data_IF_726330475327
#
_entry.id   IF_726330475327
#
_cell.length_a   1.000
_cell.length_b   1.000
_cell.length_c   1.000
_cell.angle_alpha   90.00
_cell.angle_beta   90.00
_cell.angle_gamma   90.00
#
_symmetry.space_group_name_H-M   'P 1'
#
loop_
_entity.id
_entity.type
_entity.pdbx_description
1 polymer ?
#
# COMPACT_ATOMS: atom_id res chain seq x y z
N UNK A 1 12.24 -10.88 32.55
CA UNK A 1 13.45 -10.47 31.81
C UNK A 1 13.18 -8.86 31.77
N UNK A 2 14.14 -8.11 32.57
CA UNK A 2 14.60 -6.61 32.41
C UNK A 2 15.69 -6.52 31.54
N UNK A 3 14.35 -5.64 30.37
CA UNK A 3 15.67 -5.32 29.15
C UNK A 3 16.29 -3.99 29.00
N UNK A 4 17.08 -3.71 29.09
CA UNK A 4 18.31 -2.80 29.00
C UNK A 4 17.79 -1.68 28.19
N UNK A 5 16.90 -1.82 26.87
CA UNK A 5 17.01 -1.16 25.74
C UNK A 5 15.41 -0.55 25.97
N UNK A 6 15.62 0.65 25.28
CA UNK A 6 14.53 1.90 25.92
C UNK A 6 13.25 1.55 24.55
N UNK A 7 14.30 1.26 23.43
CA UNK A 7 12.98 1.45 22.31
C UNK A 7 12.82 -0.21 22.14
N UNK A 8 11.31 -0.05 21.30
CA UNK A 8 10.37 -1.24 21.21
C UNK A 8 11.07 -1.90 19.34
N UNK A 9 11.26 -2.77 19.02
CA UNK A 9 11.49 -3.26 17.72
C UNK A 9 9.44 -3.79 17.23
N UNK A 10 9.56 -3.51 16.24
CA UNK A 10 8.49 -3.60 15.12
C UNK A 10 8.95 -4.60 14.32
N UNK A 11 8.83 -5.31 14.16
CA UNK A 11 8.91 -6.43 12.97
C UNK A 11 7.49 -5.95 11.72
N UNK A 12 7.62 -6.18 10.38
CA UNK A 12 6.56 -6.92 9.42
C UNK A 12 6.44 -7.90 8.91
N UNK A 13 5.59 -8.62 8.80
CA UNK A 13 5.80 -10.32 8.83
C UNK A 13 5.02 -10.22 7.16
N UNK A 14 6.00 -10.70 6.58
CA UNK A 14 5.94 -10.79 4.83
C UNK A 14 6.05 -12.45 4.34
N UNK A 15 5.76 -12.57 2.76
CA UNK A 15 6.55 -13.92 2.92
C UNK A 15 7.14 -14.59 3.42
N UNK A 16 8.49 -14.12 3.76
CA UNK A 16 9.94 -14.36 3.57
C UNK A 16 9.88 -14.44 4.98
N UNK A 17 9.72 -13.93 5.57
CA UNK A 17 9.55 -13.69 7.58
C UNK A 17 8.01 -14.52 8.23
N UNK A 18 7.07 -14.92 7.66
CA UNK A 18 5.91 -15.51 8.48
C UNK A 18 6.52 -16.85 8.97
N UNK A 19 7.08 -17.93 8.38
CA UNK A 19 7.48 -18.99 8.43
C UNK A 19 7.45 -19.23 10.12
N UNK A 20 6.92 -20.19 10.64
CA UNK A 20 7.29 -20.13 12.64
C UNK A 20 8.65 -20.40 13.16
N UNK A 21 9.64 -20.86 12.33
CA UNK A 21 11.23 -20.61 13.19
C UNK A 21 11.28 -19.09 12.43
N UNK A 22 11.10 -18.50 11.43
CA UNK A 22 11.73 -16.91 11.56
C UNK A 22 11.15 -16.44 12.34
N UNK A 23 9.93 -16.26 12.51
CA UNK A 23 9.22 -15.53 13.57
C UNK A 23 9.85 -15.71 14.83
N UNK A 24 10.06 -16.96 15.20
CA UNK A 24 11.35 -17.65 16.26
C UNK A 24 12.16 -16.80 16.49
N UNK A 25 13.15 -16.89 15.41
CA UNK A 25 14.36 -16.28 15.40
C UNK A 25 14.25 -14.58 15.65
N UNK A 26 13.37 -14.55 15.09
CA UNK A 26 13.23 -12.16 15.34
C UNK A 26 12.54 -12.23 16.67
N UNK A 27 12.21 -13.27 17.12
CA UNK A 27 11.46 -12.84 18.80
C UNK A 27 13.00 -12.97 19.63
N UNK A 28 13.73 -14.06 19.31
CA UNK A 28 15.02 -14.09 19.93
C UNK A 28 16.05 -13.20 20.13
N UNK A 29 15.74 -12.97 18.42
CA UNK A 29 17.04 -11.34 18.36
C UNK A 29 16.01 -10.09 18.41
N UNK A 30 15.52 -10.13 19.59
CA UNK A 30 14.71 -8.93 20.22
C UNK A 30 13.20 -7.92 19.57
N UNK A 31 12.85 -9.11 18.50
CA UNK A 31 11.63 -7.99 18.02
C UNK A 31 10.28 -8.34 19.35
N UNK A 32 9.74 -7.14 19.56
CA UNK A 32 8.99 -6.85 20.40
C UNK A 32 7.38 -7.28 20.09
N UNK A 33 7.34 -6.76 18.53
CA UNK A 33 5.82 -6.21 18.57
C UNK A 33 5.73 -7.23 16.60
N UNK A 34 5.02 -7.85 16.45
CA UNK A 34 4.51 -8.25 15.01
C UNK A 34 3.75 -7.37 14.07
N UNK A 35 3.98 -6.88 13.57
CA UNK A 35 2.81 -6.13 12.32
C UNK A 35 2.21 -7.09 11.07
N UNK A 36 0.82 -7.20 11.20
CA UNK A 36 0.09 -7.76 10.09
C UNK A 36 -0.35 -6.64 9.15
N UNK A 37 0.05 -6.77 7.81
CA UNK A 37 -0.41 -5.58 7.11
C UNK A 37 -1.02 -5.87 5.90
N UNK A 38 -2.60 -5.98 6.44
CA UNK A 38 -3.90 -6.20 6.05
C UNK A 38 -4.26 -5.51 4.63
N UNK A 39 -3.11 -4.70 3.79
CA UNK A 39 -3.45 -4.15 3.02
C UNK A 39 -2.95 -5.50 1.59
N UNK A 40 -1.86 -6.46 1.98
CA UNK A 40 -1.07 -8.03 1.26
C UNK A 40 -1.85 -8.95 1.81
N UNK A 41 -2.18 -10.08 1.16
CA UNK A 41 -1.87 -11.63 1.72
C UNK A 41 -3.85 -11.35 2.01
N UNK A 42 -3.81 -12.59 2.17
CA UNK A 42 -4.99 -13.36 2.32
C UNK A 42 -5.61 -13.28 4.34
N UNK A 43 -6.97 -14.02 4.67
CA UNK A 43 -7.35 -13.25 5.92
C UNK A 43 -6.59 -15.03 6.54
N UNK A 44 -6.61 -16.03 5.21
CA UNK A 44 -5.68 -17.28 5.89
C UNK A 44 -4.21 -17.10 5.95
N UNK A 45 -3.37 -16.38 5.53
CA UNK A 45 -2.02 -15.69 5.82
C UNK A 45 -1.97 -14.96 6.60
N UNK A 46 -2.97 -14.07 7.47
CA UNK A 46 -2.56 -13.53 8.45
C UNK A 46 -2.86 -14.50 9.46
N UNK A 47 -4.19 -15.47 9.58
CA UNK A 47 -4.13 -16.17 10.26
C UNK A 47 -2.94 -17.55 11.00
N UNK A 48 -2.38 -17.66 10.01
CA UNK A 48 -1.34 -18.45 9.97
C UNK A 48 -0.28 -17.51 10.81
N UNK A 49 0.24 -16.55 10.17
CA UNK A 49 0.99 -15.75 10.84
C UNK A 49 1.00 -15.64 12.42
N UNK A 50 -0.34 -15.26 12.66
CA UNK A 50 -1.02 -14.70 14.16
C UNK A 50 -0.52 -16.21 15.01
N UNK A 51 -1.09 -17.50 14.67
CA UNK A 51 -0.82 -18.81 15.01
C UNK A 51 1.12 -18.53 15.24
N UNK A 52 2.03 -18.36 14.37
CA UNK A 52 3.74 -18.74 14.33
C UNK A 52 4.29 -17.71 15.46
N UNK A 53 3.10 -16.52 15.43
CA UNK A 53 3.75 -15.60 16.32
C UNK A 53 3.32 -16.12 18.16
N UNK A 54 2.17 -16.79 18.11
CA UNK A 54 1.73 -17.17 19.41
C UNK A 54 2.11 -18.64 19.83
N UNK A 55 2.68 -19.29 18.74
CA UNK A 55 3.70 -20.45 19.20
C UNK A 55 4.95 -20.00 18.98
N UNK A 56 5.94 -19.02 19.24
CA UNK A 56 7.13 -18.31 19.40
C UNK A 56 6.76 -17.58 20.81
N UNK A 57 5.72 -16.89 20.82
CA UNK A 57 5.53 -16.79 22.78
C UNK A 57 5.32 -17.26 23.33
N UNK A 58 4.47 -18.74 23.51
CA UNK A 58 4.73 -19.46 24.29
C UNK A 58 5.96 -20.73 24.36
N UNK A 59 6.61 -20.92 23.11
CA UNK A 59 8.29 -21.77 23.25
C UNK A 59 9.42 -19.92 24.14
N UNK A 60 9.01 -19.17 23.80
CA UNK A 60 10.28 -18.29 24.58
C UNK A 60 9.77 -17.91 25.72
N UNK A 61 8.18 -17.82 26.46
CA UNK A 61 7.87 -17.79 27.67
C UNK A 61 8.25 -16.28 28.02
N UNK A 62 7.72 -15.59 26.68
CA UNK A 62 7.79 -14.01 26.58
C UNK A 62 6.54 -13.46 26.01
N UNK A 63 5.74 -12.40 25.92
CA UNK A 63 4.77 -12.05 25.41
C UNK A 63 5.18 -11.34 24.36
N UNK A 64 4.22 -11.41 23.22
CA UNK A 64 4.82 -10.66 21.90
C UNK A 64 3.80 -10.08 21.69
N UNK A 65 3.74 -8.51 21.41
CA UNK A 65 2.68 -7.72 20.63
C UNK A 65 2.36 -8.45 19.34
N UNK A 66 1.17 -7.67 18.72
CA UNK A 66 0.62 -8.14 17.73
C UNK A 66 -0.17 -7.21 16.79
N UNK A 67 0.37 -6.04 16.06
CA UNK A 67 -0.12 -5.28 15.78
C UNK A 67 -0.94 -5.70 14.29
N UNK A 68 -2.41 -5.69 14.03
CA UNK A 68 -3.27 -5.39 13.33
C UNK A 68 -3.33 -4.45 12.20
N UNK A 69 -2.71 -4.05 11.44
CA UNK A 69 -2.62 -2.45 10.54
C UNK A 69 -3.43 -2.80 9.48
N UNK A 70 -4.95 -2.48 9.37
CA UNK A 70 -6.15 -2.44 8.76
C UNK A 70 -5.74 -1.78 7.76
N UNK A 71 -6.67 -1.91 6.56
CA UNK A 71 -6.63 -0.87 5.18
C UNK A 71 -7.57 -0.02 5.57
N UNK A 72 -7.48 1.24 5.31
CA UNK A 72 -8.15 2.11 5.07
C UNK A 72 -8.73 2.34 3.91
N UNK A 73 -9.99 3.47 3.60
CA UNK A 73 -10.63 3.08 2.19
C UNK A 73 -9.16 3.96 1.48
N UNK A 74 -8.93 2.92 0.47
CA UNK A 74 -7.41 3.06 -0.28
C UNK A 74 -7.93 3.77 -1.65
N UNK A 75 -7.71 4.68 -2.07
CA UNK A 75 -8.57 5.20 -3.23
C UNK A 75 -7.42 4.88 -4.55
N UNK A 76 -8.35 3.99 -5.68
CA UNK A 76 -7.56 3.26 -6.40
C UNK A 76 -7.84 3.60 -8.08
N UNK A 77 -7.54 3.61 -8.98
CA UNK A 77 -7.87 3.62 -10.26
C UNK A 77 -7.90 2.21 -10.78
N UNK A 78 -8.72 2.18 -11.56
CA UNK A 78 -9.73 1.24 -12.30
C UNK A 78 -8.34 0.13 -12.65
N UNK A 79 -8.34 -1.11 -13.34
CA UNK A 79 -7.46 -2.03 -14.32
C UNK A 79 -7.26 -1.41 -15.64
N UNK A 80 -5.92 -1.64 -16.03
CA UNK A 80 -5.61 -1.58 -17.10
C UNK A 80 -5.55 -2.80 -18.55
N UNK A 81 -5.78 -2.32 -19.38
CA UNK A 81 -5.64 -3.67 -20.48
C UNK A 81 -4.20 -4.45 -20.46
N UNK A 82 -3.42 -3.52 -19.81
CA UNK A 82 -2.23 -4.23 -20.08
C UNK A 82 -1.63 -4.66 -18.09
N UNK A 83 -0.87 -5.43 -17.89
CA UNK A 83 -0.21 -5.60 -16.41
C UNK A 83 -0.02 -4.22 -15.61
N UNK A 84 0.88 -3.03 -16.14
CA UNK A 84 1.12 -2.03 -16.18
C UNK A 84 1.12 -1.39 -17.43
N UNK A 85 1.22 0.25 -17.33
CA UNK A 85 1.59 1.07 -18.21
C UNK A 85 2.72 1.99 -18.02
N UNK A 86 3.70 2.22 -18.98
CA UNK A 86 4.74 3.68 -18.64
C UNK A 86 3.87 4.63 -19.10
N UNK A 87 4.55 5.84 -18.37
CA UNK A 87 4.12 7.39 -18.70
C UNK A 87 5.13 7.79 -18.63
N UNK A 88 5.58 8.84 -19.12
CA UNK A 88 6.45 10.13 -19.21
C UNK A 88 6.48 11.09 -18.70
N UNK A 89 6.95 12.23 -18.42
CA UNK A 89 6.26 13.50 -18.14
C UNK A 89 5.99 14.27 -19.31
N UNK A 90 5.00 14.73 -19.51
CA UNK A 90 4.22 15.52 -20.62
C UNK A 90 3.24 14.73 -20.78
N UNK A 91 3.11 13.56 -20.85
CA UNK A 91 1.74 12.50 -20.77
C UNK A 91 0.59 12.91 -20.71
N UNK A 92 -0.35 13.11 -20.91
CA UNK A 92 -1.52 13.24 -21.18
C UNK A 92 -2.71 12.29 -21.20
N UNK A 93 -3.53 11.95 -20.15
CA UNK A 93 -4.53 10.61 -20.21
C UNK A 93 -5.61 11.47 -19.51
N UNK A 94 -6.88 10.84 -19.44
CA UNK A 94 -8.13 11.49 -18.99
C UNK A 94 -8.45 9.69 -17.76
N UNK A 95 -8.89 10.36 -16.52
CA UNK A 95 -9.96 9.68 -15.59
C UNK A 95 -11.04 10.10 -15.92
N UNK A 96 -11.43 9.15 -15.83
CA UNK A 96 -12.97 8.59 -15.95
C UNK A 96 -13.66 7.65 -15.12
N UNK A 97 -15.13 7.68 -15.46
CA UNK A 97 -15.82 6.92 -14.12
C UNK A 97 -16.28 5.23 -14.90
N UNK A 98 -15.82 4.95 -16.68
CA UNK A 98 -16.14 4.05 -17.29
C UNK A 98 -15.40 2.85 -16.69
N UNK A 99 -16.04 1.76 -16.04
CA UNK A 99 -15.47 1.09 -15.16
C UNK A 99 -14.28 -0.38 -16.21
N UNK A 100 -14.51 -0.32 -17.76
CA UNK A 100 -13.86 -0.90 -18.54
C UNK A 100 -12.65 -0.66 -18.67
N UNK A 101 -11.78 -1.83 -18.21
CA UNK A 101 -10.08 -1.61 -18.73
C UNK A 101 -9.26 -0.63 -19.30
N UNK A 102 -8.37 0.20 -18.65
CA UNK A 102 -7.69 1.58 -19.16
C UNK A 102 -6.83 1.05 -20.25
N UNK A 103 -5.86 2.11 -20.68
CA UNK A 103 -4.69 2.27 -21.05
C UNK A 103 -4.28 3.20 -21.22
N UNK A 104 -3.09 3.48 -21.95
CA UNK A 104 -2.34 4.65 -21.80
C UNK A 104 -2.99 6.47 -22.29
N UNK A 105 -3.76 6.08 -22.87
CA UNK A 105 -5.15 7.44 -23.05
C UNK A 105 -6.18 7.49 -22.14
N UNK A 106 -6.23 6.96 -21.48
CA UNK A 106 -7.14 6.87 -19.95
C UNK A 106 -7.33 5.83 -19.04
N UNK A 107 -8.04 6.09 -17.97
CA UNK A 107 -7.85 4.76 -17.44
C UNK A 107 -9.71 5.54 -16.26
N UNK A 108 -10.45 4.46 -15.71
CA UNK A 108 -11.40 4.73 -14.77
C UNK A 108 -10.84 4.63 -13.25
N UNK A 109 -11.43 6.47 -12.53
CA UNK A 109 -11.07 6.35 -11.19
C UNK A 109 -12.66 6.34 -10.78
N UNK A 110 -13.36 5.01 -10.05
CA UNK A 110 -13.94 4.48 -9.21
C UNK A 110 -14.65 5.70 -8.57
N UNK A 111 -14.49 6.95 -7.76
CA UNK A 111 -14.50 7.66 -6.86
C UNK A 111 -14.93 9.13 -7.36
N UNK A 112 -16.48 9.08 -7.71
CA UNK A 112 -17.68 10.41 -8.11
C UNK A 112 -17.31 11.92 -7.20
N UNK A 113 -16.76 11.34 -6.06
CA UNK A 113 -16.64 12.57 -4.71
C UNK A 113 -15.34 12.91 -5.38
N UNK A 114 -14.14 12.37 -5.76
CA UNK A 114 -12.81 12.80 -6.13
C UNK A 114 -12.95 14.04 -7.76
N UNK A 115 -13.88 13.94 -8.62
CA UNK A 115 -14.21 14.32 -9.68
C UNK A 115 -14.90 16.02 -9.33
N UNK A 116 -15.86 15.75 -8.19
CA UNK A 116 -16.60 17.19 -7.97
C UNK A 116 -15.57 17.68 -6.65
N UNK A 117 -14.61 17.35 -6.15
CA UNK A 117 -13.52 17.89 -5.38
C UNK A 117 -12.13 18.86 -6.20
N UNK A 118 -11.91 18.23 -7.23
CA UNK A 118 -10.79 18.68 -8.27
C UNK A 118 -10.86 19.76 -9.08
N UNK A 119 -10.21 20.66 -9.40
CA UNK A 119 -10.14 21.55 -9.78
C UNK A 119 -9.08 21.83 -10.60
N UNK A 120 -9.11 22.50 -12.08
CA UNK A 120 -8.24 22.49 -12.87
C UNK A 120 -6.94 23.25 -12.31
N UNK A 121 -5.66 22.58 -12.69
CA UNK A 121 -3.92 22.88 -11.60
C UNK A 121 -3.97 22.38 -10.47
N UNK A 122 -4.92 21.41 -9.82
CA UNK A 122 -4.29 20.83 -8.83
C UNK A 122 -3.76 19.83 -8.91
N UNK A 123 -2.83 19.30 -7.88
CA UNK A 123 -1.91 17.99 -8.01
C UNK A 123 -2.68 16.86 -7.58
N UNK A 124 -2.74 16.11 -8.56
CA UNK A 124 -2.79 14.45 -7.91
C UNK A 124 -1.46 13.37 -8.23
N UNK A 125 -1.26 13.09 -6.40
CA UNK A 125 -0.16 12.15 -6.55
C UNK A 125 -0.43 10.34 -6.33
N UNK A 126 0.09 9.62 -7.34
CA UNK A 126 -0.17 8.41 -7.46
C UNK A 126 0.94 7.50 -6.90
N UNK A 127 0.69 6.20 -6.39
CA UNK A 127 2.09 5.21 -6.10
C UNK A 127 2.50 5.88 -4.96
N UNK A 128 1.83 6.70 -3.80
CA UNK A 128 3.19 7.43 -2.73
C UNK A 128 3.76 8.49 -3.43
N UNK A 129 3.08 9.68 -4.44
CA UNK A 129 3.84 10.33 -5.03
C UNK A 129 4.96 10.03 -5.93
N UNK A 130 5.37 9.30 -6.11
CA UNK A 130 6.10 8.41 -7.38
C UNK A 130 5.24 9.17 -8.63
N UNK A 131 4.19 9.03 -9.02
CA UNK A 131 4.09 9.75 -9.90
C UNK A 131 3.02 11.44 -9.36
N UNK A 132 3.40 12.58 -10.30
CA UNK A 132 2.87 13.80 -9.86
C UNK A 132 1.93 14.45 -11.33
N UNK A 133 0.82 14.47 -11.15
CA UNK A 133 -0.64 14.55 -12.48
C UNK A 133 -0.98 16.23 -11.54
N UNK A 134 -1.06 16.80 -12.75
CA UNK A 134 -1.42 18.18 -12.83
C UNK A 134 -3.26 18.10 -13.60
N UNK A 135 -3.64 18.26 -13.21
CA UNK A 135 -5.50 18.45 -13.62
C UNK A 135 -5.13 19.55 -14.59
N UNK A 136 -5.80 19.22 -15.55
CA UNK A 136 -6.08 19.88 -16.59
C UNK A 136 -7.89 20.29 -16.58
N UNK A 137 -8.45 20.23 -17.89
CA UNK A 137 -9.81 20.32 -18.08
C UNK A 137 -10.37 18.90 -17.47
N UNK A 138 -11.55 19.56 -16.94
CA UNK A 138 -12.53 18.14 -16.31
C UNK A 138 -13.66 18.52 -16.21
N UNK A 139 -14.34 17.47 -15.53
CA UNK A 139 -16.31 17.99 -15.37
C UNK A 139 -16.15 16.86 -14.22
N UNK A 140 -17.30 16.89 -13.57
CA UNK A 140 -17.80 15.91 -12.27
C UNK A 140 -17.55 14.26 -12.83
N UNK A 141 -16.99 14.07 -13.85
CA UNK A 141 -17.18 12.64 -14.29
C UNK A 141 -16.31 12.34 -14.65
N UNK A 142 -15.14 13.36 -15.08
CA UNK A 142 -13.73 12.88 -15.81
C UNK A 142 -12.95 14.32 -15.69
N UNK A 143 -11.42 14.28 -15.80
CA UNK A 143 -10.35 14.63 -15.36
C UNK A 143 -9.19 14.78 -16.35
N UNK A 144 -8.65 15.36 -17.70
CA UNK A 144 -7.57 15.30 -18.32
C UNK A 144 -6.79 16.09 -17.14
N UNK A 145 -5.28 14.37 -17.00
CA UNK A 145 -4.25 15.22 -16.18
C UNK A 145 -2.75 14.80 -17.13
N UNK A 146 -2.32 15.91 -16.48
CA UNK A 146 -0.66 15.31 -17.32
C UNK A 146 0.18 14.83 -16.59
N UNK A 147 1.27 14.35 -16.53
CA UNK A 147 2.59 13.79 -15.67
C UNK A 147 3.10 14.65 -15.85
N UNK A 148 3.39 15.47 -14.26
CA UNK A 148 4.29 16.43 -14.54
C UNK A 148 5.38 16.01 -14.08
N UNK A 149 5.74 14.82 -13.30
CA UNK A 149 7.08 14.35 -13.09
C UNK A 149 6.77 12.73 -12.45
N UNK A 150 7.81 11.89 -12.42
CA UNK A 150 7.82 10.66 -11.93
C UNK A 150 9.68 10.90 -10.98
N UNK A 151 9.06 10.57 -9.87
CA UNK A 151 9.90 10.53 -8.67
C UNK A 151 10.62 9.08 -8.91
N UNK A 152 11.67 9.19 -8.90
CA UNK A 152 12.83 7.78 -9.28
C UNK A 152 13.35 8.30 -7.58
N UNK A 153 12.86 7.67 -6.24
CA UNK A 153 13.34 7.55 -5.26
C UNK A 153 14.31 6.40 -5.42
N UNK A 154 15.53 6.60 -5.79
CA UNK A 154 16.11 4.95 -5.65
C UNK A 154 16.77 5.55 -3.61
N UNK A 155 16.10 4.55 -3.61
CA UNK A 155 16.65 3.76 -2.12
C UNK A 155 17.50 2.78 -1.88
#
# INVERSE_FOLDING_TARGET
MNRARRARIVATLGPASRAPSTVKALAQAGVDVFRLNFSHGSHEDHAAALKAVRGAEMALQRPLGVLADLQGPKLRLGRFKDVEISVKPGHTMRFDLDPTPGDASRVQMPHPEIFKALRKGMLLLLDDGRVRLRVGDRTDDWADVTVESLSLIHI
#
